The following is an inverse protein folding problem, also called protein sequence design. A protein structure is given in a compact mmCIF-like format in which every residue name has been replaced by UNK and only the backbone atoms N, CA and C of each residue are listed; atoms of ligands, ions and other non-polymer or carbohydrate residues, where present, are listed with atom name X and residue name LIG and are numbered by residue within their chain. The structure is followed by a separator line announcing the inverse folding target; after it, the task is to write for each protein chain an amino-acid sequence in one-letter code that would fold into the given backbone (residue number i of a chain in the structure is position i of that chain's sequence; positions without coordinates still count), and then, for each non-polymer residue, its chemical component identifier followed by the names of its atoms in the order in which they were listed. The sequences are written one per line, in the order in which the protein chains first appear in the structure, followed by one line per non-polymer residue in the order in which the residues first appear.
data_IF_897710628705
#
_entry.id   IF_897710628705
#
_cell.length_a   1.000
_cell.length_b   1.000
_cell.length_c   1.000
_cell.angle_alpha   90.00
_cell.angle_beta   90.00
_cell.angle_gamma   90.00
#
_symmetry.space_group_name_H-M   'P 1'
#
loop_
_entity.id
_entity.type
_entity.pdbx_description
1 polymer ?
#
# COMPACT_ATOMS: atom_id res chain seq x y z
N UNK A 1 -12.47 -21.05 -9.16
CA UNK A 1 -11.67 -20.46 -8.19
C UNK A 1 -11.89 -20.96 -6.86
N UNK A 2 -11.84 -22.14 -5.89
CA UNK A 2 -11.95 -22.65 -4.99
C UNK A 2 -11.38 -21.44 -3.65
N UNK A 3 -12.01 -21.77 -2.50
CA UNK A 3 -12.47 -21.33 -1.27
C UNK A 3 -10.89 -22.14 -0.77
N UNK A 4 -9.84 -23.09 -0.97
CA UNK A 4 -8.61 -23.61 -0.66
C UNK A 4 -7.48 -22.54 -1.24
N UNK A 5 -7.79 -22.15 -2.56
CA UNK A 5 -6.57 -21.01 -2.93
C UNK A 5 -6.76 -19.44 -2.33
N UNK A 6 -7.75 -19.17 -2.00
CA UNK A 6 -7.76 -18.18 -1.00
C UNK A 6 -7.09 -18.06 0.30
N UNK A 7 -7.15 -18.95 0.56
CA UNK A 7 -6.31 -19.17 1.94
C UNK A 7 -5.38 -19.47 1.88
N UNK A 8 -4.86 -20.11 0.65
CA UNK A 8 -3.38 -20.21 0.58
C UNK A 8 -2.55 -19.01 0.34
N UNK A 9 -3.28 -18.10 -0.08
CA UNK A 9 -2.23 -16.85 -0.37
C UNK A 9 -2.38 -16.01 0.91
N UNK A 10 -2.89 -15.91 1.13
CA UNK A 10 -2.79 -15.32 2.84
C UNK A 10 -1.88 -15.79 4.02
N UNK A 11 -2.04 -17.31 3.83
CA UNK A 11 -0.73 -18.13 4.69
C UNK A 11 0.24 -17.68 3.71
N UNK A 12 0.36 -17.44 2.70
CA UNK A 12 1.87 -17.72 2.28
C UNK A 12 2.68 -16.07 2.15
N UNK A 13 1.82 -15.05 2.15
CA UNK A 13 1.98 -13.97 2.69
C UNK A 13 2.71 -14.08 4.08
N UNK A 14 1.97 -14.58 4.82
CA UNK A 14 2.45 -14.63 6.40
C UNK A 14 3.51 -15.33 6.52
N UNK A 15 3.88 -16.44 5.71
CA UNK A 15 5.20 -17.26 5.98
C UNK A 15 6.47 -16.26 5.40
N UNK A 16 6.03 -15.55 4.61
CA UNK A 16 7.15 -14.36 3.53
C UNK A 16 7.68 -13.61 5.05
N UNK A 17 6.44 -13.23 5.27
CA UNK A 17 6.54 -11.89 6.57
C UNK A 17 7.97 -12.69 7.67
N UNK A 18 7.20 -13.62 7.99
CA UNK A 18 8.12 -14.47 9.14
C UNK A 18 9.52 -15.20 8.22
N UNK A 19 9.72 -15.38 7.28
CA UNK A 19 11.45 -15.42 6.54
C UNK A 19 11.62 -14.40 6.21
N UNK A 20 11.32 -12.92 6.27
CA UNK A 20 11.81 -11.90 6.24
C UNK A 20 11.91 -11.36 7.89
N UNK A 21 11.38 -11.64 8.59
CA UNK A 21 11.71 -11.38 10.21
C UNK A 21 13.04 -12.04 10.33
N UNK A 22 13.09 -13.51 10.09
CA UNK A 22 14.05 -13.89 10.36
C UNK A 22 15.24 -13.71 9.95
N UNK A 23 15.55 -12.78 9.05
CA UNK A 23 16.82 -12.09 8.25
C UNK A 23 17.34 -11.01 9.58
N UNK A 24 16.44 -10.63 10.27
CA UNK A 24 16.21 -9.92 11.41
C UNK A 24 17.70 -10.60 12.66
N UNK A 25 18.60 -10.19 12.50
CA UNK A 25 19.63 -11.03 13.59
C UNK A 25 19.44 -10.64 14.97
N UNK A 26 18.67 -9.47 16.00
CA UNK A 26 18.63 -9.27 16.74
C UNK A 26 17.10 -9.57 16.98
N UNK A 27 17.09 -10.08 18.29
CA UNK A 27 15.27 -10.58 18.55
C UNK A 27 14.37 -8.89 18.99
N UNK A 28 15.30 -8.20 19.55
CA UNK A 28 14.48 -6.73 19.93
C UNK A 28 14.48 -5.56 18.83
N UNK A 29 15.10 -6.22 17.54
CA UNK A 29 14.77 -5.43 16.19
C UNK A 29 14.03 -6.16 16.10
N UNK A 30 13.48 -7.37 15.61
CA UNK A 30 12.27 -8.16 15.17
C UNK A 30 11.19 -7.76 15.66
N UNK A 31 11.48 -7.36 17.26
CA UNK A 31 10.23 -7.37 17.83
C UNK A 31 9.76 -5.49 17.78
N UNK A 32 10.05 -4.62 17.27
CA UNK A 32 9.93 -3.16 17.12
C UNK A 32 9.25 -3.13 15.53
N UNK A 33 10.22 -3.56 14.34
CA UNK A 33 9.65 -3.93 12.90
C UNK A 33 7.81 -4.82 13.54
N UNK A 34 8.18 -6.01 14.11
CA UNK A 34 6.79 -7.00 14.12
C UNK A 34 5.72 -5.76 14.51
N UNK A 35 5.45 -4.89 15.67
CA UNK A 35 4.49 -3.96 16.38
C UNK A 35 4.73 -2.78 15.90
N UNK A 36 5.74 -2.47 15.13
CA UNK A 36 5.28 -1.18 14.58
C UNK A 36 4.77 -1.50 13.27
N UNK A 37 5.07 -2.28 12.54
CA UNK A 37 4.27 -2.73 11.32
C UNK A 37 2.80 -3.50 11.11
N UNK A 38 2.32 -3.84 12.10
CA UNK A 38 1.54 -4.79 13.14
C UNK A 38 1.54 -5.93 12.25
N UNK A 39 2.74 -6.96 12.25
CA UNK A 39 2.81 -8.05 11.61
C UNK A 39 2.15 -9.20 11.91
N UNK A 40 1.54 -9.26 13.21
CA UNK A 40 1.05 -10.61 13.66
C UNK A 40 0.24 -10.14 14.78
N UNK A 41 -0.02 -8.59 15.66
CA UNK A 41 -1.16 -7.75 16.18
C UNK A 41 -1.55 -6.43 15.35
N UNK A 42 -1.75 -5.40 16.37
CA UNK A 42 -2.30 -4.41 16.05
C UNK A 42 -0.84 -3.22 16.35
N UNK A 43 -1.17 -2.36 14.96
CA UNK A 43 -0.03 -1.63 14.72
C UNK A 43 0.05 -0.87 16.19
N UNK A 44 1.44 -0.71 16.71
CA UNK A 44 2.02 -0.08 17.39
C UNK A 44 2.51 1.67 17.00
N UNK A 45 2.44 2.50 18.05
CA UNK A 45 3.16 4.15 17.96
C UNK A 45 4.60 3.64 18.44
N UNK A 46 5.65 4.76 18.17
CA UNK A 46 6.54 4.73 18.38
C UNK A 46 7.33 5.16 19.91
N UNK A 47 5.95 6.01 20.70
CA UNK A 47 5.80 6.08 21.96
C UNK A 47 5.79 4.69 22.95
N UNK A 48 4.43 3.84 22.08
CA UNK A 48 3.99 2.88 22.94
C UNK A 48 5.10 1.94 22.91
N UNK A 49 5.94 1.57 21.65
CA UNK A 49 6.93 0.45 21.58
C UNK A 49 8.77 1.18 22.33
N UNK A 50 8.40 2.26 22.64
CA UNK A 50 9.94 3.02 22.80
C UNK A 50 9.67 2.59 25.01
N UNK A 51 8.12 2.41 25.38
CA UNK A 51 7.72 2.43 27.10
C UNK A 51 8.07 0.92 27.01
N UNK A 52 7.44 0.33 26.09
CA UNK A 52 7.27 -1.45 26.17
C UNK A 52 8.91 -2.06 26.59
N UNK A 53 10.04 -1.16 25.64
CA UNK A 53 11.41 -1.48 25.40
C UNK A 53 12.15 -0.93 26.44
N UNK A 54 11.75 0.08 27.13
CA UNK A 54 12.70 1.10 27.43
C UNK A 54 13.76 2.00 27.18
N UNK A 55 13.08 2.49 25.86
CA UNK A 55 14.07 3.48 25.11
C UNK A 55 13.25 4.83 24.76
N UNK A 56 13.96 5.79 24.28
CA UNK A 56 13.22 6.75 24.06
C UNK A 56 12.45 6.61 22.47
N UNK A 57 11.65 7.65 21.99
CA UNK A 57 10.59 7.21 20.98
C UNK A 57 11.66 7.99 19.66
N UNK A 58 12.38 8.48 19.97
CA UNK A 58 13.54 9.15 19.49
C UNK A 58 14.26 7.96 18.90
N UNK A 59 15.13 6.60 19.98
CA UNK A 59 15.73 5.98 19.70
C UNK A 59 15.03 4.59 19.06
N UNK A 60 14.00 4.26 19.31
CA UNK A 60 13.00 3.33 18.26
C UNK A 60 12.95 3.78 16.42
N UNK A 61 12.41 5.19 16.69
CA UNK A 61 12.57 5.93 15.23
C UNK A 61 14.26 5.98 14.40
N UNK A 62 15.01 5.59 14.86
CA UNK A 62 16.29 5.79 14.53
C UNK A 62 16.64 4.10 14.66
N UNK A 63 16.14 2.91 15.01
CA UNK A 63 16.23 1.93 14.82
C UNK A 63 15.21 0.88 14.11
N UNK A 64 14.45 1.72 14.10
CA UNK A 64 12.79 1.51 12.85
C UNK A 64 13.85 1.51 11.33
N UNK A 65 14.40 2.42 11.32
CA UNK A 65 15.15 3.46 9.93
C UNK A 65 16.29 2.32 9.49
N UNK A 66 16.95 2.34 10.17
CA UNK A 66 18.46 0.89 10.58
C UNK A 66 17.85 -0.22 9.94
N UNK A 67 16.88 -0.83 10.44
CA UNK A 67 16.39 -2.38 10.40
C UNK A 67 15.77 -2.06 8.83
N UNK A 68 15.42 -1.42 8.19
CA UNK A 68 14.21 -0.98 7.08
C UNK A 68 15.75 -0.58 6.25
N UNK A 69 16.37 -0.16 6.38
CA UNK A 69 17.51 0.37 5.48
C UNK A 69 18.29 -0.88 4.83
N UNK A 70 18.20 -2.01 5.87
CA UNK A 70 19.30 -3.20 6.32
C UNK A 70 18.76 -3.88 5.17
N UNK A 71 16.99 -3.72 5.62
CA UNK A 71 16.05 -4.67 4.68
C UNK A 71 15.74 -4.90 3.61
N UNK A 72 15.88 -3.33 2.73
CA UNK A 72 15.96 -3.10 1.72
C UNK A 72 17.27 -3.53 0.70
N UNK A 73 18.24 -3.64 1.58
CA UNK A 73 19.84 -3.60 0.37
C UNK A 73 19.50 -5.12 0.47
N UNK A 74 19.37 -5.98 1.13
CA UNK A 74 19.41 -7.35 1.24
C UNK A 74 17.90 -7.58 0.64
N UNK A 75 17.00 -7.25 0.40
CA UNK A 75 15.96 -7.38 -0.35
C UNK A 75 16.17 -7.49 -1.96
N UNK A 76 17.22 -5.99 -2.55
CA UNK A 76 17.65 -5.74 -2.78
C UNK A 76 19.21 -6.92 -4.06
N UNK A 77 19.59 -7.43 -2.95
CA UNK A 77 20.85 -8.16 -3.15
C UNK A 77 20.07 -9.44 -3.35
N UNK A 78 18.60 -9.83 -3.50
CA UNK A 78 18.33 -11.19 -3.99
C UNK A 78 18.69 -11.65 -2.59
N UNK A 79 18.87 -11.37 -1.27
CA UNK A 79 19.15 -12.52 -0.10
C UNK A 79 18.15 -12.96 0.77
N UNK A 80 16.90 -12.47 0.49
CA UNK A 80 15.47 -12.34 1.08
C UNK A 80 14.68 -12.99 -0.23
N UNK A 81 14.99 -14.28 -0.14
CA UNK A 81 13.26 -14.53 -2.17
C UNK A 81 12.09 -14.51 -1.70
N UNK A 82 11.83 -14.13 -0.22
CA UNK A 82 10.04 -14.39 0.57
C UNK A 82 9.63 -12.72 -0.15
N UNK A 83 10.77 -11.86 0.16
CA UNK A 83 10.30 -10.44 -0.62
C UNK A 83 9.85 -10.05 -2.14
N UNK A 84 11.00 -11.35 -3.06
CA UNK A 84 10.94 -11.37 -4.33
C UNK A 84 10.06 -12.14 -4.78
N UNK A 85 9.86 -12.93 -3.94
CA UNK A 85 8.41 -14.28 -4.56
C UNK A 85 7.06 -13.35 -4.50
N UNK A 86 6.88 -12.28 -3.19
CA UNK A 86 5.80 -11.71 -3.11
C UNK A 86 5.75 -10.34 -4.11
N UNK A 87 6.57 -9.89 -3.81
CA UNK A 87 6.89 -8.51 -4.90
C UNK A 87 6.44 -9.12 -6.46
N UNK A 88 6.81 -10.02 -6.74
CA UNK A 88 6.32 -10.95 -8.51
C UNK A 88 4.67 -10.82 -8.19
N UNK A 89 3.95 -10.57 -6.84
CA UNK A 89 2.85 -10.91 -6.94
C UNK A 89 2.03 -9.90 -7.20
N UNK A 90 2.75 -9.04 -6.19
CA UNK A 90 2.13 -7.36 -5.89
C UNK A 90 2.58 -6.55 -7.20
N UNK A 91 3.04 -6.94 -7.87
CA UNK A 91 3.70 -6.04 -9.35
C UNK A 91 2.96 -6.74 -10.38
N UNK A 92 2.58 -7.94 -10.08
CA UNK A 92 1.29 -8.20 -11.47
C UNK A 92 0.11 -7.71 -11.19
N UNK A 93 -0.32 -8.03 -10.14
CA UNK A 93 -1.69 -7.44 -9.27
C UNK A 93 -1.79 -5.83 -9.43
N UNK A 94 -0.99 -5.31 -9.64
CA UNK A 94 -0.21 -3.74 -9.79
C UNK A 94 -0.74 -3.68 -11.38
N UNK A 95 0.07 -4.42 -12.42
CA UNK A 95 0.27 -3.98 -13.97
C UNK A 95 -0.89 -4.60 -14.64
N UNK A 96 -2.14 -5.46 -13.49
CA UNK A 96 -3.30 -5.75 -14.03
C UNK A 96 -4.26 -4.65 -13.59
N UNK A 97 -3.91 -3.40 -12.84
CA UNK A 97 -4.83 -2.91 -11.59
C UNK A 97 -4.65 -1.55 -12.14
N UNK A 98 -3.94 -1.29 -13.08
CA UNK A 98 -3.71 -0.17 -13.46
C UNK A 98 -2.27 1.44 -12.66
N UNK A 99 -1.81 0.00 -12.48
CA UNK A 99 0.12 0.12 -11.70
C UNK A 99 -0.12 1.12 -10.54
N UNK A 100 -0.64 1.50 -9.87
CA UNK A 100 -0.96 2.04 -8.65
C UNK A 100 -2.61 1.37 -7.52
N UNK A 101 -2.51 0.96 -6.24
CA UNK A 101 -3.45 1.06 -5.91
C UNK A 101 -3.64 0.87 -4.36
N UNK A 102 -4.90 0.98 -3.77
CA UNK A 102 -5.13 0.95 -2.38
C UNK A 102 -4.30 -0.75 -1.53
N UNK A 103 -3.54 -0.45 -0.78
CA UNK A 103 -3.02 -1.72 -0.07
C UNK A 103 -4.44 -2.35 0.21
N UNK A 104 -5.33 -2.18 1.05
CA UNK A 104 -6.88 -2.60 1.54
C UNK A 104 -7.12 -3.44 -0.63
N UNK A 105 -7.08 -2.77 -1.32
CA UNK A 105 -7.42 -2.96 -2.62
C UNK A 105 -6.79 -4.63 -3.18
N UNK A 106 -5.52 -4.23 -2.92
CA UNK A 106 -4.21 -5.56 -3.31
C UNK A 106 -4.38 -6.39 -2.59
N UNK A 107 -4.95 -6.32 -0.69
CA UNK A 107 -4.46 -7.46 -0.54
C UNK A 107 -5.70 -8.35 -0.18
N UNK A 108 -6.93 -7.23 -1.54
CA UNK A 108 -8.32 -7.85 -1.29
C UNK A 108 -8.14 -9.12 -2.50
N UNK A 109 -7.86 -8.53 -3.71
CA UNK A 109 -7.39 -9.29 -4.80
C UNK A 109 -6.20 -10.58 -4.95
N UNK A 110 -5.08 -10.36 -4.15
CA UNK A 110 -4.41 -11.30 -3.75
C UNK A 110 -5.10 -12.43 -2.98
N UNK A 111 -6.05 -11.90 -1.78
CA UNK A 111 -6.55 -13.57 -1.43
C UNK A 111 -7.46 -13.74 -1.48
N UNK A 112 -8.26 -13.13 -2.47
CA UNK A 112 -10.00 -12.87 -3.27
C UNK A 112 -10.55 -12.89 -1.68
N UNK A 113 -10.40 -11.94 -0.74
CA UNK A 113 -11.27 -11.82 0.30
C UNK A 113 -11.48 -10.53 0.24
N UNK A 114 -12.85 -9.84 0.29
CA UNK A 114 -13.28 -8.68 -0.18
C UNK A 114 -12.72 -7.67 1.16
N UNK A 115 -12.68 -8.02 2.53
CA UNK A 115 -12.33 -7.58 3.44
C UNK A 115 -11.27 -8.05 3.48
N UNK A 116 -10.09 -8.27 3.58
CA UNK A 116 -8.48 -8.01 3.87
C UNK A 116 -8.84 -7.87 5.43
N UNK A 117 -7.81 -8.96 6.47
CA UNK A 117 -7.71 -8.23 7.65
C UNK A 117 -6.34 -7.71 8.02
N UNK A 118 -6.40 -6.77 9.31
CA UNK A 118 -5.37 -5.66 9.39
C UNK A 118 -4.34 -6.30 9.38
N UNK A 119 -3.80 -7.69 9.41
CA UNK A 119 -2.54 -8.39 9.70
C UNK A 119 -1.97 -8.52 7.68
N UNK A 120 -3.00 -8.90 6.96
CA UNK A 120 -2.97 -9.36 5.47
C UNK A 120 -2.65 -7.69 4.85
N UNK A 121 -3.17 -6.88 5.80
CA UNK A 121 -2.42 -5.50 4.80
C UNK A 121 -1.63 -4.85 5.35
N UNK A 122 -0.75 -5.11 6.35
CA UNK A 122 0.03 -5.19 7.04
C UNK A 122 1.45 -5.66 5.91
N UNK A 123 0.83 -7.22 5.85
CA UNK A 123 2.13 -8.18 5.18
C UNK A 123 2.27 -7.43 4.03
N UNK A 124 1.33 -7.15 3.10
CA UNK A 124 0.98 -6.34 1.79
C UNK A 124 2.02 -5.20 1.95
N UNK A 125 1.48 -4.06 2.66
CA UNK A 125 2.30 -2.89 2.94
C UNK A 125 3.85 -3.04 3.51
N UNK A 126 4.42 -4.39 4.42
CA UNK A 126 5.79 -4.23 4.21
C UNK A 126 6.25 -5.02 3.25
N UNK A 127 6.19 -5.28 2.71
CA UNK A 127 6.73 -6.37 1.90
C UNK A 127 6.84 -4.92 0.67
N UNK A 128 5.83 -4.08 0.29
CA UNK A 128 5.93 -3.16 -0.59
C UNK A 128 7.17 -2.04 0.16
N UNK A 129 7.17 -1.47 1.20
CA UNK A 129 8.37 -0.94 1.94
C UNK A 129 9.58 -1.64 1.78
N UNK A 130 9.55 -2.83 1.31
CA UNK A 130 11.45 -3.60 1.50
C UNK A 130 11.58 -3.70 -0.28
N UNK A 131 10.11 -3.43 -0.69
CA UNK A 131 10.69 -3.96 -2.52
C UNK A 131 11.18 -2.28 -3.08
N UNK A 132 12.43 -2.87 -4.09
CA UNK A 132 12.62 -1.68 -4.87
C UNK A 132 11.85 -1.28 -6.27
N UNK A 133 11.04 -2.19 -6.85
CA UNK A 133 10.10 -2.22 -7.91
C UNK A 133 8.66 -1.39 -7.49
N UNK A 134 8.53 -1.23 -5.64
CA UNK A 134 7.31 -0.78 -5.17
C UNK A 134 7.70 0.37 -4.86
N UNK A 135 6.55 1.61 -5.15
CA UNK A 135 6.82 2.34 -4.13
C UNK A 135 5.52 2.74 -3.08
N UNK A 136 5.87 2.93 -1.86
CA UNK A 136 4.50 2.92 -0.83
C UNK A 136 3.85 4.39 -0.88
N UNK A 137 2.83 5.09 -0.76
CA UNK A 137 1.95 5.70 -0.60
C UNK A 137 1.62 5.85 1.14
N UNK A 138 1.86 6.87 1.95
CA UNK A 138 1.91 6.40 3.23
C UNK A 138 0.47 6.92 3.48
N UNK A 139 -0.06 6.50 4.34
CA UNK A 139 -1.67 6.84 4.96
C UNK A 139 -1.24 8.52 5.25
N UNK A 140 -2.65 9.31 5.31
CA UNK A 140 -2.77 10.26 5.50
C UNK A 140 -3.65 11.44 6.03
N UNK A 141 -4.24 12.40 6.14
CA UNK A 141 -5.28 13.18 6.15
C UNK A 141 -6.14 13.42 4.45
N UNK A 142 -5.41 13.35 3.33
CA UNK A 142 -5.68 13.45 1.82
C UNK A 142 -5.16 11.77 1.21
N UNK A 143 -4.47 10.96 1.83
CA UNK A 143 -4.27 9.91 1.09
C UNK A 143 -4.55 8.83 1.70
N UNK A 144 -5.33 7.55 0.86
CA UNK A 144 -4.94 6.28 1.52
C UNK A 144 -3.63 5.57 1.48
N UNK A 145 -3.95 4.26 2.22
CA UNK A 145 -2.21 3.54 2.17
C UNK A 145 -2.18 3.30 1.09
N UNK A 146 -1.44 3.29 0.17
CA UNK A 146 -0.96 2.99 -1.30
C UNK A 146 0.05 2.18 -1.82
N UNK A 147 0.16 1.58 -2.48
CA UNK A 147 1.67 1.40 -3.29
C UNK A 147 1.48 1.36 -5.08
N UNK A 148 2.32 1.75 -5.37
CA UNK A 148 2.56 1.94 -7.03
C UNK A 148 3.92 1.28 -7.59
N UNK A 149 3.49 1.03 -8.72
CA UNK A 149 4.95 0.38 -9.43
C UNK A 149 6.14 1.75 -9.48
N UNK A 150 7.14 1.40 -8.99
CA UNK A 150 8.85 1.81 -8.65
C UNK A 150 8.67 2.84 -10.21
N UNK A 151 8.71 1.97 -11.02
CA UNK A 151 8.88 2.35 -12.56
C UNK A 151 7.87 3.85 -13.05
N UNK A 152 6.62 3.86 -12.17
CA UNK A 152 5.43 4.89 -12.34
C UNK A 152 6.04 6.18 -11.52
N UNK A 153 7.02 6.17 -10.86
CA UNK A 153 7.47 7.04 -10.13
C UNK A 153 7.59 6.41 -8.49
N UNK A 154 7.94 8.33 -7.95
CA UNK A 154 8.33 7.71 -6.20
C UNK A 154 7.03 8.53 -6.19
N UNK A 155 6.72 8.41 -4.28
CA UNK A 155 5.99 8.77 -3.60
C UNK A 155 4.95 10.83 -3.84
N UNK A 156 5.80 11.01 -4.22
CA UNK A 156 5.90 12.51 -4.40
C UNK A 156 5.16 12.39 -6.05
N UNK A 157 5.81 11.71 -7.23
CA UNK A 157 5.24 11.79 -7.66
C UNK A 157 3.69 11.38 -8.06
N UNK A 158 3.68 10.03 -7.55
CA UNK A 158 2.27 9.28 -7.35
C UNK A 158 1.36 10.40 -7.10
N UNK A 159 1.31 11.06 -5.84
CA UNK A 159 0.78 12.02 -5.01
C UNK A 159 0.49 13.30 -5.80
N UNK A 160 1.53 14.03 -6.73
CA UNK A 160 0.87 14.95 -7.43
C UNK A 160 0.09 14.09 -8.82
N UNK A 161 0.22 12.89 -9.25
CA UNK A 161 -0.61 12.57 -9.97
C UNK A 161 -2.09 12.71 -9.37
N UNK A 162 -2.08 12.31 -8.43
CA UNK A 162 -4.07 12.23 -7.30
C UNK A 162 -3.83 13.61 -7.42
N UNK A 163 -3.46 14.73 -6.97
CA UNK A 163 -3.65 16.14 -6.75
C UNK A 163 -4.29 16.43 -8.34
N UNK A 164 -3.03 16.15 -9.17
CA UNK A 164 -4.04 16.41 -10.45
C UNK A 164 -4.95 16.42 -10.59
N UNK A 165 -5.60 14.83 -10.96
CA UNK A 165 -6.82 14.05 -10.78
C UNK A 165 -8.00 15.21 -9.73
N UNK A 166 -7.71 15.26 -8.73
CA UNK A 166 -8.62 15.68 -7.98
C UNK A 166 -9.14 17.63 -8.46
N UNK A 167 -7.89 18.04 -8.70
CA UNK A 167 -7.38 19.55 -10.02
C UNK A 167 -8.73 19.38 -10.69
N UNK A 168 -8.48 18.45 -11.79
CA UNK A 168 -9.04 18.47 -12.95
C UNK A 168 -10.67 17.73 -12.56
N UNK A 169 -10.79 17.26 -11.90
CA UNK A 169 -12.46 17.18 -11.01
C UNK A 169 -13.41 18.35 -10.76
N UNK A 170 -12.16 19.05 -9.84
CA UNK A 170 -12.52 20.59 -9.25
C UNK A 170 -13.24 21.54 -10.41
N UNK A 171 -12.33 21.09 -11.43
CA UNK A 171 -12.46 22.32 -12.15
C UNK A 171 -13.35 22.17 -13.33
N UNK A 172 -13.90 20.72 -13.23
CA UNK A 172 -15.31 19.97 -14.13
C UNK A 172 -16.31 20.65 -13.88
N UNK A 173 -16.27 20.14 -12.35
CA UNK A 173 -17.44 21.14 -11.48
C UNK A 173 -18.28 19.78 -11.34
N UNK A 174 -19.01 19.08 -11.70
CA UNK A 174 -19.87 17.60 -12.30
C UNK A 174 -18.87 16.10 -11.97
N UNK A 175 -19.61 15.57 -11.63
CA UNK A 175 -19.38 14.33 -11.48
C UNK A 175 -19.17 13.74 -12.92
N UNK A 176 -17.98 13.11 -13.26
CA UNK A 176 -17.36 12.69 -14.34
C UNK A 176 -17.54 11.23 -14.58
N UNK A 177 -17.41 10.56 -15.89
CA UNK A 177 -16.80 9.26 -16.30
C UNK A 177 -15.63 9.30 -16.03
N UNK A 178 -15.00 7.79 -15.97
CA UNK A 178 -13.89 7.42 -15.81
C UNK A 178 -13.22 7.82 -17.22
N UNK A 179 -13.52 7.18 -18.13
CA UNK A 179 -13.50 7.29 -19.67
C UNK A 179 -12.79 8.91 -19.61
N UNK A 180 -13.90 9.51 -19.53
CA UNK A 180 -14.24 11.14 -19.99
C UNK A 180 -12.98 11.64 -19.07
N UNK A 181 -13.04 11.27 -17.78
CA UNK A 181 -11.92 11.92 -17.08
C UNK A 181 -10.28 11.65 -17.84
N UNK A 182 -10.44 10.39 -18.25
CA UNK A 182 -9.16 9.93 -19.03
C UNK A 182 -8.57 10.97 -20.00
N UNK A 183 -9.43 11.12 -20.94
CA UNK A 183 -9.59 11.97 -22.07
C UNK A 183 -8.56 13.53 -21.46
N UNK A 184 -9.17 13.86 -20.68
CA UNK A 184 -9.10 15.07 -19.66
C UNK A 184 -7.24 14.92 -19.35
N UNK A 185 -6.63 14.04 -19.09
CA UNK A 185 -5.29 13.53 -18.63
C UNK A 185 -4.39 12.55 -19.07
N UNK A 186 -2.78 12.93 -18.90
CA UNK A 186 -1.94 12.29 -19.39
C UNK A 186 -1.80 10.83 -19.27
N UNK A 187 -2.86 10.06 -18.66
CA UNK A 187 -2.46 8.63 -18.23
C UNK A 187 -2.35 7.74 -19.43
N UNK A 188 -1.94 6.69 -18.79
CA UNK A 188 -1.99 5.54 -20.12
C UNK A 188 -3.22 4.97 -20.31
N UNK A 189 -3.76 4.21 -19.29
CA UNK A 189 -5.64 3.85 -19.39
C UNK A 189 -6.29 4.53 -18.63
N UNK A 190 -7.64 4.34 -18.83
CA UNK A 190 -8.79 4.72 -17.67
C UNK A 190 -8.62 3.82 -16.04
N UNK A 191 -8.02 2.35 -16.42
CA UNK A 191 -7.87 1.99 -15.47
C UNK A 191 -6.53 2.40 -14.23
N UNK A 192 -6.05 3.19 -15.27
CA UNK A 192 -4.27 3.14 -13.82
C UNK A 192 -5.44 5.42 -13.48
N UNK A 193 -5.90 6.02 -14.45
CA UNK A 193 -6.87 7.44 -13.65
C UNK A 193 -7.84 6.51 -12.45
N UNK A 194 -8.56 4.95 -12.76
CA UNK A 194 -9.53 4.58 -11.66
C UNK A 194 -8.62 4.81 -10.31
N UNK A 195 -7.67 3.83 -10.70
CA UNK A 195 -6.70 3.24 -9.78
C UNK A 195 -6.01 4.57 -8.74
N UNK A 196 -5.29 5.65 -9.53
CA UNK A 196 -4.80 6.53 -8.90
C UNK A 196 -5.97 7.79 -8.43
N UNK A 197 -6.79 7.63 -8.75
CA UNK A 197 -7.70 8.89 -8.40
C UNK A 197 -8.75 7.82 -6.64
N UNK A 198 -8.44 6.32 -6.94
CA UNK A 198 -9.01 5.68 -5.68
C UNK A 198 -8.10 6.21 -4.07
N UNK A 199 -6.64 6.41 -4.40
CA UNK A 199 -6.05 7.09 -3.23
C UNK A 199 -6.20 8.24 -2.99
N UNK A 200 -6.85 9.07 -3.39
CA UNK A 200 -7.61 10.46 -2.70
C UNK A 200 -8.89 9.52 -1.80
N UNK A 201 -8.67 10.25 -0.25
CA UNK A 201 -9.65 9.98 0.16
C UNK A 201 -10.68 11.89 0.32
N UNK A 202 -10.01 12.90 -0.99
CA UNK A 202 -11.09 13.44 -1.02
C UNK A 202 -11.86 13.17 -2.47
N UNK A 203 -11.70 12.19 -3.25
CA UNK A 203 -12.65 11.50 -3.94
C UNK A 203 -13.73 10.31 -3.51
N UNK A 204 -14.64 10.41 -4.36
CA UNK A 204 -15.59 8.85 -3.92
C UNK A 204 -16.16 8.85 -5.68
N UNK A 205 -16.66 7.40 -6.10
CA UNK A 205 -17.72 7.56 -6.98
C UNK A 205 -18.38 6.18 -7.11
N UNK A 206 -19.58 6.67 -7.79
CA UNK A 206 -20.79 5.81 -8.28
C UNK A 206 -20.88 5.07 -8.99
N UNK A 207 -20.75 3.80 -9.09
CA UNK A 207 -20.77 3.24 -10.51
C UNK A 207 -20.37 3.67 -11.96
N UNK A 208 -18.58 3.73 -11.60
CA UNK A 208 -17.70 4.22 -12.27
C UNK A 208 -17.70 6.04 -12.64
N UNK A 209 -18.52 6.44 -12.17
CA UNK A 209 -18.88 7.78 -12.22
C UNK A 209 -17.84 8.59 -10.82
N UNK A 210 -17.07 9.50 -11.22
CA UNK A 210 -15.81 10.12 -10.09
C UNK A 210 -16.30 11.54 -9.80
N UNK A 211 -16.35 11.92 -8.37
CA UNK A 211 -16.52 13.38 -8.00
C UNK A 211 -15.69 13.44 -6.64
N UNK A 212 -16.16 14.43 -5.95
CA UNK A 212 -15.67 14.87 -4.89
C UNK A 212 -16.44 14.13 -3.60
N UNK A 213 -15.47 13.69 -2.95
CA UNK A 213 -16.04 12.97 -1.76
C UNK A 213 -17.67 13.45 -1.00
N UNK A 214 -17.53 14.94 -0.80
CA UNK A 214 -19.05 15.73 -0.60
C UNK A 214 -20.01 15.75 -1.66
N UNK A 215 -19.87 16.02 -3.19
CA UNK A 215 -21.05 15.13 -3.65
C UNK A 215 -22.10 13.91 -3.40
N UNK A 216 -23.09 14.55 -3.05
CA UNK A 216 -24.46 12.99 -2.64
C UNK A 216 -24.44 12.31 -3.79
N UNK A 217 -23.84 13.01 -5.12
CA UNK A 217 -24.45 11.97 -6.53
C UNK A 217 -23.31 10.75 -6.40
N UNK A 218 -22.17 11.31 -5.97
CA UNK A 218 -20.86 9.96 -5.89
C UNK A 218 -20.71 9.69 -4.55
N UNK A 219 -21.36 9.69 -3.60
CA UNK A 219 -21.43 9.22 -2.42
C UNK A 219 -22.53 9.85 -1.59
N UNK A 220 -23.75 8.85 -2.37
CA UNK A 220 -24.96 9.09 -1.15
C UNK A 220 -25.05 8.62 0.29
N UNK A 221 -25.54 9.09 1.10
CA UNK A 221 -25.76 8.52 2.87
C UNK A 221 -26.24 7.58 2.88
#
# INVERSE_FOLDING_TARGET
MSESAQKDTAATLKTAVQEILKSIDQEREREIITRRFGLFDRRETLEQIGELLGITRERVRQLEKAILIRLKIAASEDKIPAVQATERLIVRDLSENGRVGRVQDIAARMTAVKSPTAETKAHVAFVAELSPKLTVVNENDNYHHGVGLAENGDEKKVRSQVDEIVKTIKKHGEPIDIEALHDMLSFESPSQVRATASLSKALAHLKDVWGLAKWPTVNPK
#
